data_IF_419638823677
#
_entry.id   IF_419638823677
#
_cell.length_a   1.000
_cell.length_b   1.000
_cell.length_c   1.000
_cell.angle_alpha   90.00
_cell.angle_beta   90.00
_cell.angle_gamma   90.00
#
_symmetry.space_group_name_H-M   'P 1'
#
loop_
_entity.id
_entity.type
_entity.pdbx_description
1 polymer ?
#
# COMPACT_ATOMS: atom_id res chain seq x y z
N UNK A 1 1.36 29.73 -9.98
CA UNK A 1 1.07 29.22 -8.46
C UNK A 1 -0.06 28.52 -8.67
N UNK A 2 0.51 26.90 -8.34
CA UNK A 2 -0.98 25.79 -7.97
C UNK A 2 -1.59 26.35 -6.99
N UNK A 3 -2.91 26.47 -6.68
CA UNK A 3 -3.62 26.77 -5.98
C UNK A 3 -3.69 24.83 -5.37
N UNK A 4 -2.65 24.19 -4.05
CA UNK A 4 -3.04 23.29 -3.46
C UNK A 4 -4.70 23.54 -2.52
N UNK A 5 -5.68 22.57 -3.14
CA UNK A 5 -7.10 22.66 -2.33
C UNK A 5 -6.84 23.24 -0.73
N UNK A 6 -7.12 24.01 -0.16
CA UNK A 6 -7.11 24.23 1.34
C UNK A 6 -7.17 23.17 2.68
N UNK A 7 -8.46 22.45 1.93
CA UNK A 7 -8.97 20.96 2.39
C UNK A 7 -7.27 20.19 2.64
N UNK A 8 -7.09 19.91 1.41
CA UNK A 8 -5.58 19.44 1.35
C UNK A 8 -4.57 19.47 2.39
N UNK A 9 -4.14 20.90 2.67
CA UNK A 9 -3.48 21.39 3.67
C UNK A 9 -3.50 21.29 4.76
N UNK A 10 -5.27 21.54 5.24
CA UNK A 10 -5.78 21.44 6.52
C UNK A 10 -5.65 19.58 7.11
N UNK A 11 -5.74 18.85 5.97
CA UNK A 11 -5.53 17.17 6.77
C UNK A 11 -4.07 16.88 6.41
N UNK A 12 -3.19 17.50 5.60
CA UNK A 12 -1.73 17.63 5.82
C UNK A 12 -0.97 17.99 7.04
N UNK A 13 -1.77 18.97 7.94
CA UNK A 13 -1.00 19.66 9.35
C UNK A 13 -1.76 18.59 9.74
N UNK A 14 -2.81 17.95 10.17
CA UNK A 14 -3.32 16.92 10.94
C UNK A 14 -2.66 15.70 10.86
N UNK A 15 -2.11 15.23 10.05
CA UNK A 15 -1.47 14.23 9.62
C UNK A 15 -0.11 14.01 10.02
N UNK A 16 0.22 15.12 9.81
CA UNK A 16 2.01 14.78 9.28
C UNK A 16 2.52 16.66 9.09
N UNK A 17 2.36 17.43 10.44
CA UNK A 17 2.83 18.43 10.84
C UNK A 17 3.88 19.04 9.93
N UNK A 18 4.95 18.06 10.18
CA UNK A 18 6.60 18.78 9.59
C UNK A 18 6.25 18.68 7.84
N UNK A 19 5.06 17.79 6.89
CA UNK A 19 4.88 17.80 5.88
C UNK A 19 4.30 19.38 5.37
N UNK A 20 3.26 19.40 5.91
CA UNK A 20 2.66 21.17 5.92
C UNK A 20 3.37 21.99 5.93
N UNK A 21 4.54 22.06 6.94
CA UNK A 21 5.84 23.36 6.89
C UNK A 21 6.64 23.25 5.40
N UNK A 22 6.87 21.92 4.53
CA UNK A 22 7.00 21.78 3.58
C UNK A 22 6.51 22.32 2.42
N UNK A 23 4.84 21.74 2.39
CA UNK A 23 4.58 22.61 1.18
C UNK A 23 4.53 24.03 1.41
N UNK A 24 4.51 24.65 2.82
CA UNK A 24 4.64 26.18 2.42
C UNK A 24 6.23 26.75 2.26
N UNK A 25 6.89 26.07 2.35
CA UNK A 25 8.22 26.47 2.03
C UNK A 25 8.54 26.54 0.38
N UNK A 26 7.74 26.08 -0.57
CA UNK A 26 7.66 26.04 -2.06
C UNK A 26 6.43 27.50 -2.47
N UNK A 27 5.60 27.56 -1.16
CA UNK A 27 4.82 28.63 -1.64
C UNK A 27 5.15 29.77 -1.25
N UNK A 28 5.90 30.08 -0.14
CA UNK A 28 6.48 31.36 0.49
C UNK A 28 7.62 31.77 -0.27
N UNK A 29 8.50 31.74 -1.59
CA UNK A 29 9.81 32.01 -2.10
C UNK A 29 9.60 33.10 -2.46
N UNK A 30 8.16 34.04 -2.26
CA UNK A 30 7.79 35.55 -3.17
C UNK A 30 7.60 36.47 -1.82
N UNK A 31 7.45 36.03 -0.65
CA UNK A 31 7.50 36.88 0.45
C UNK A 31 7.31 36.46 1.86
N UNK A 32 8.37 36.76 2.96
CA UNK A 32 8.48 36.09 4.19
C UNK A 32 8.77 37.26 5.27
N UNK A 33 8.03 37.73 6.33
CA UNK A 33 8.42 39.03 7.01
C UNK A 33 10.01 39.18 7.22
N UNK A 34 10.77 38.42 7.22
CA UNK A 34 12.51 38.12 7.49
C UNK A 34 12.80 38.84 6.07
N UNK A 35 12.48 38.81 5.22
CA UNK A 35 13.13 39.50 4.40
C UNK A 35 14.27 38.54 3.54
N UNK A 36 13.98 37.46 3.89
CA UNK A 36 15.43 36.32 3.41
C UNK A 36 14.44 35.75 2.76
N UNK A 37 14.46 36.13 1.25
CA UNK A 37 14.02 35.74 0.19
C UNK A 37 14.80 33.85 0.17
N UNK A 38 13.96 32.93 0.50
CA UNK A 38 14.23 31.30 0.22
C UNK A 38 14.99 31.53 -1.32
N UNK A 39 16.36 32.27 -0.82
CA UNK A 39 17.26 31.89 -2.43
C UNK A 39 16.69 30.52 -3.58
N UNK A 40 16.22 30.88 -4.76
CA UNK A 40 16.32 30.39 -5.55
C UNK A 40 17.31 29.05 -5.74
N UNK A 41 16.41 27.67 -4.76
CA UNK A 41 17.50 26.90 -4.88
C UNK A 41 18.52 26.26 -5.89
N UNK A 42 19.61 27.15 -5.63
CA UNK A 42 20.78 26.53 -6.27
C UNK A 42 20.73 25.20 -7.20
N UNK A 43 20.39 25.82 -8.74
CA UNK A 43 20.50 24.48 -9.39
C UNK A 43 22.19 23.77 -9.35
N UNK A 44 22.42 22.43 -8.95
CA UNK A 44 23.21 21.75 -8.82
C UNK A 44 23.81 20.82 -9.98
N UNK A 45 24.53 20.94 -10.64
CA UNK A 45 25.22 20.14 -11.87
C UNK A 45 26.25 19.45 -11.00
N UNK A 46 25.90 17.71 -11.70
CA UNK A 46 26.64 16.75 -11.26
C UNK A 46 27.35 16.59 -12.80
N UNK A 47 28.87 16.48 -13.31
CA UNK A 47 29.29 16.52 -14.42
C UNK A 47 28.86 17.16 -15.53
N UNK A 48 28.27 18.75 -15.07
CA UNK A 48 27.52 19.45 -16.19
C UNK A 48 25.86 19.41 -16.83
N UNK A 49 25.31 17.96 -16.33
CA UNK A 49 24.05 18.14 -16.00
C UNK A 49 23.25 18.14 -15.09
N UNK A 50 22.17 19.23 -14.79
CA UNK A 50 21.05 19.31 -13.71
C UNK A 50 20.81 18.19 -13.24
N UNK A 51 21.27 18.26 -11.56
CA UNK A 51 21.23 16.91 -10.80
C UNK A 51 19.75 16.19 -10.96
N UNK A 52 18.75 16.45 -11.46
CA UNK A 52 17.26 16.29 -11.60
C UNK A 52 17.34 15.46 -12.56
N UNK A 53 17.81 15.97 -13.76
CA UNK A 53 17.57 15.08 -15.14
C UNK A 53 18.80 13.77 -14.83
N UNK A 54 19.73 13.66 -13.86
CA UNK A 54 20.64 12.05 -13.32
C UNK A 54 19.64 11.46 -12.52
N UNK A 55 19.03 11.99 -11.92
CA UNK A 55 18.12 12.08 -10.90
C UNK A 55 16.56 10.35 -11.87
N UNK A 56 16.32 11.68 -12.74
CA UNK A 56 15.11 10.89 -13.87
C UNK A 56 15.46 9.92 -14.11
N UNK A 57 16.90 10.33 -14.62
CA UNK A 57 17.47 8.97 -15.73
C UNK A 57 17.59 7.60 -14.97
N UNK A 58 18.58 7.84 -13.64
CA UNK A 58 18.59 6.67 -13.17
C UNK A 58 17.11 6.04 -12.61
N UNK A 59 16.28 6.74 -11.95
CA UNK A 59 15.16 6.35 -11.40
C UNK A 59 14.19 5.52 -12.88
N UNK A 60 14.40 5.90 -13.87
CA UNK A 60 13.37 5.71 -15.26
C UNK A 60 14.67 4.03 -15.88
N UNK A 61 15.88 4.18 -15.36
CA UNK A 61 16.81 2.65 -15.34
C UNK A 61 16.02 1.96 -14.48
N UNK A 62 15.62 2.11 -13.43
CA UNK A 62 15.53 1.27 -12.74
C UNK A 62 14.41 0.76 -12.55
N UNK A 63 13.44 1.46 -12.84
CA UNK A 63 11.54 1.10 -13.35
C UNK A 63 11.71 0.37 -14.49
N UNK A 64 12.66 0.82 -15.89
CA UNK A 64 12.54 -0.45 -17.04
C UNK A 64 13.72 -1.51 -16.58
N UNK A 65 14.14 -1.62 -15.62
CA UNK A 65 15.13 -3.23 -15.45
C UNK A 65 13.96 -3.70 -15.02
N UNK A 66 13.42 -3.40 -13.24
CA UNK A 66 12.40 -3.96 -12.91
C UNK A 66 11.60 -4.60 -13.26
N UNK A 67 10.53 -3.75 -14.66
CA UNK A 67 9.89 -4.34 -15.71
C UNK A 67 10.26 -5.44 -16.66
N UNK A 68 11.67 -5.38 -17.18
CA UNK A 68 12.34 -6.29 -17.96
C UNK A 68 12.54 -7.24 -17.40
N UNK A 69 12.91 -7.39 -16.18
CA UNK A 69 12.75 -8.50 -15.09
C UNK A 69 11.72 -9.24 -14.85
N UNK A 70 10.48 -8.87 -14.62
CA UNK A 70 9.33 -9.47 -14.50
C UNK A 70 9.39 -9.51 -12.64
N UNK A 71 10.32 -8.75 -11.94
CA UNK A 71 10.49 -9.39 -10.61
C UNK A 71 9.27 -9.29 -9.92
N UNK A 72 8.99 -7.81 -10.23
CA UNK A 72 7.56 -7.66 -9.59
C UNK A 72 5.98 -8.67 -9.85
N UNK A 73 6.31 -8.86 -11.12
CA UNK A 73 5.24 -9.62 -11.53
C UNK A 73 5.56 -11.16 -10.88
N UNK A 74 6.56 -11.70 -10.78
CA UNK A 74 7.20 -12.82 -10.03
C UNK A 74 6.62 -12.92 -8.85
N UNK A 75 6.81 -11.80 -7.89
CA UNK A 75 6.18 -11.59 -6.39
C UNK A 75 4.67 -11.51 -6.62
N UNK A 76 4.45 -10.69 -7.29
CA UNK A 76 2.85 -11.13 -7.58
C UNK A 76 1.84 -12.30 -7.72
N UNK A 77 3.12 -12.90 -8.82
CA UNK A 77 2.37 -14.25 -8.85
C UNK A 77 2.65 -15.58 -7.82
N UNK A 78 3.45 -15.09 -7.00
CA UNK A 78 4.05 -15.79 -5.86
C UNK A 78 2.83 -15.94 -4.70
N UNK A 79 2.58 -14.56 -4.37
CA UNK A 79 1.90 -14.39 -3.53
C UNK A 79 0.49 -14.28 -3.59
N UNK A 80 0.01 -14.75 -4.74
CA UNK A 80 -1.20 -15.24 -5.68
C UNK A 80 -1.53 -16.87 -5.65
N UNK A 81 -0.34 -17.24 -5.83
CA UNK A 81 -0.76 -19.02 -5.62
C UNK A 81 -0.51 -19.47 -4.21
N UNK A 82 0.50 -18.99 -3.31
CA UNK A 82 0.71 -18.92 -1.78
C UNK A 82 -1.30 -18.65 -0.57
N UNK A 83 -1.41 -17.22 -1.52
CA UNK A 83 -2.62 -17.01 -0.47
C UNK A 83 -4.10 -17.64 -1.20
N UNK A 84 -4.15 -17.82 -2.55
CA UNK A 84 -5.15 -18.97 -3.09
C UNK A 84 -4.79 -20.41 -2.58
N UNK A 85 -3.93 -20.86 -2.22
CA UNK A 85 -3.10 -22.72 -2.14
C UNK A 85 -3.38 -22.45 -0.73
N UNK A 86 -3.49 -21.83 0.23
CA UNK A 86 -3.94 -21.27 2.14
C UNK A 86 -5.52 -21.44 1.81
N UNK A 87 -5.92 -20.56 0.86
CA UNK A 87 -7.39 -20.61 0.97
C UNK A 87 -8.07 -21.69 0.70
N UNK A 88 -7.92 -22.14 -0.79
CA UNK A 88 -7.83 -23.71 -1.37
C UNK A 88 -7.62 -25.04 0.04
N UNK A 89 -6.70 -24.83 0.64
CA UNK A 89 -6.44 -25.76 1.82
C UNK A 89 -7.47 -25.88 2.99
N UNK A 90 -7.52 -24.72 2.95
CA UNK A 90 -8.83 -24.03 4.01
C UNK A 90 -10.30 -24.61 3.88
N UNK A 91 -10.77 -24.40 2.59
CA UNK A 91 -11.43 -24.63 2.35
C UNK A 91 -11.62 -25.72 1.65
N UNK A 92 -11.19 -26.63 1.55
CA UNK A 92 -11.33 -28.22 1.70
C UNK A 92 -11.40 -28.84 3.09
N UNK A 93 -10.49 -28.22 4.03
CA UNK A 93 -10.62 -28.72 5.54
C UNK A 93 -11.95 -28.17 6.29
N UNK A 94 -12.26 -26.72 5.83
CA UNK A 94 -13.44 -26.37 6.57
C UNK A 94 -14.76 -26.97 6.49
N UNK A 95 -15.20 -27.42 5.14
CA UNK A 95 -16.75 -27.60 4.49
C UNK A 95 -17.12 -29.02 4.77
N UNK A 96 -15.93 -29.48 4.63
CA UNK A 96 -16.03 -31.22 5.30
C UNK A 96 -16.56 -31.76 6.46
N UNK A 97 -15.69 -30.84 7.27
CA UNK A 97 -15.62 -30.98 8.43
C UNK A 97 -16.75 -30.38 9.55
N UNK A 98 -16.83 -29.50 8.93
CA UNK A 98 -18.84 -28.74 9.44
C UNK A 98 -19.36 -29.90 9.06
N UNK A 99 -19.92 -30.45 7.58
CA UNK A 99 -20.77 -31.13 7.36
C UNK A 99 -20.17 -32.62 8.39
N UNK A 100 -19.41 -33.31 8.01
CA UNK A 100 -19.21 -34.30 8.95
C UNK A 100 -20.00 -34.42 10.49
N UNK A 101 -19.51 -33.27 11.00
CA UNK A 101 -20.06 -32.71 12.37
C UNK A 101 -21.86 -32.57 12.41
N UNK A 102 -22.24 -32.36 11.54
CA UNK A 102 -23.37 -31.93 11.61
C UNK A 102 -24.42 -32.89 11.55
N UNK A 103 -23.82 -34.21 10.59
CA UNK A 103 -23.68 -36.00 10.44
C UNK A 103 -23.97 -36.71 11.58
N UNK A 104 -22.99 -35.89 12.18
CA UNK A 104 -22.86 -37.52 13.66
C UNK A 104 -24.21 -36.68 14.49
N UNK A 105 -23.85 -35.37 14.69
CA UNK A 105 -24.95 -34.59 15.87
C UNK A 105 -26.07 -35.15 15.27
N UNK A 106 -26.78 -35.32 13.91
CA UNK A 106 -28.08 -35.90 13.85
C UNK A 106 -28.46 -37.33 14.52
N UNK A 107 -27.18 -37.60 13.65
CA UNK A 107 -27.12 -39.54 14.57
C UNK A 107 -27.28 -39.23 15.70
N UNK A 108 -26.81 -39.03 16.66
CA UNK A 108 -26.66 -39.16 17.94
C UNK A 108 -27.65 -38.66 18.77
N UNK A 109 -28.70 -37.27 17.98
CA UNK A 109 -30.21 -36.83 18.53
C UNK A 109 -31.11 -38.48 17.75
N UNK A 110 -31.04 -38.61 16.70
CA UNK A 110 -31.93 -40.11 16.07
C UNK A 110 -32.08 -40.66 17.44
N UNK A 111 -30.81 -41.62 17.96
CA UNK A 111 -30.28 -42.48 18.72
C UNK A 111 -30.78 -42.10 19.92
N UNK A 112 -30.78 -40.60 20.89
CA UNK A 112 -31.34 -40.52 22.54
C UNK A 112 -32.72 -40.32 21.75
N UNK A 113 -33.53 -39.83 20.49
CA UNK A 113 -35.20 -39.81 20.75
C UNK A 113 -35.62 -40.87 20.83
N UNK A 114 -34.72 -42.33 20.20
CA UNK A 114 -34.82 -43.29 20.32
C UNK A 114 -35.20 -44.15 21.62
N UNK A 115 -33.95 -43.64 22.29
CA UNK A 115 -34.14 -44.36 24.00
C UNK A 115 -35.06 -43.68 24.83
N UNK A 116 -35.75 -42.42 24.35
CA UNK A 116 -36.65 -41.57 25.04
C UNK A 116 -38.08 -42.31 24.47
N UNK A 117 -38.47 -42.59 23.51
CA UNK A 117 -39.37 -43.42 22.64
C UNK A 117 -40.10 -44.43 23.17
N UNK A 118 -38.77 -45.57 23.66
CA UNK A 118 -38.63 -47.15 24.47
C UNK A 118 -38.89 -46.87 25.82
#
# INVERSE_FOLDING_TARGET
>A
ATALSESTTRTVRKVHPPAAAWMRRHVSTQVGPTGRAYGRAKTVYVCGVERKKVVAALALASVVMLYRTRAMWTVFWSLFWFLGGVSAHASMRSPNLKARLSSYREEFRAVWRGYAEA
#
